data_IF_003063347713
#
_entry.id   IF_003063347713
#
_cell.length_a   1.000
_cell.length_b   1.000
_cell.length_c   1.000
_cell.angle_alpha   90.00
_cell.angle_beta   90.00
_cell.angle_gamma   90.00
#
_symmetry.space_group_name_H-M   'P 1'
#
loop_
_entity.id
_entity.type
_entity.pdbx_description
1 polymer ?
#
# COMPACT_ATOMS: atom_id res chain seq x y z
N UNK A 1 7.01 7.47 24.86
CA UNK A 1 5.35 8.38 24.61
C UNK A 1 6.05 8.47 22.90
N UNK A 2 6.77 9.22 22.32
CA UNK A 2 6.76 9.34 21.09
C UNK A 2 7.02 8.43 19.78
N UNK A 3 8.12 7.38 19.99
CA UNK A 3 7.96 6.10 19.70
C UNK A 3 6.69 5.46 19.87
N UNK A 4 6.42 4.72 20.56
CA UNK A 4 5.47 3.74 20.53
C UNK A 4 4.44 4.40 20.17
N UNK A 5 4.14 5.74 19.65
CA UNK A 5 2.62 6.11 18.88
C UNK A 5 3.53 5.97 17.36
N UNK A 6 4.44 6.44 17.13
CA UNK A 6 4.74 6.00 15.74
C UNK A 6 4.61 4.33 15.47
N UNK A 7 5.07 3.42 16.38
CA UNK A 7 4.94 1.70 16.13
C UNK A 7 3.30 1.70 15.96
N UNK A 8 2.77 2.12 16.77
CA UNK A 8 1.17 1.90 16.71
C UNK A 8 0.59 2.29 15.31
N UNK A 9 0.54 3.52 15.04
CA UNK A 9 0.36 4.43 13.89
C UNK A 9 0.58 3.00 12.46
N UNK A 10 1.99 2.88 12.79
CA UNK A 10 2.52 1.86 11.68
C UNK A 10 1.49 0.97 11.68
N UNK A 11 1.61 -0.08 12.86
CA UNK A 11 0.75 -1.37 13.32
C UNK A 11 -0.59 -0.92 12.12
N UNK A 12 -1.12 -0.13 12.71
CA UNK A 12 -2.60 0.25 12.36
C UNK A 12 -2.71 0.38 10.42
N UNK A 13 -1.80 1.41 10.20
CA UNK A 13 -1.88 1.31 8.41
C UNK A 13 -1.41 -0.40 8.04
N UNK A 14 -0.63 -1.17 8.35
CA UNK A 14 -0.34 -2.37 8.01
C UNK A 14 -1.15 -3.20 8.04
N UNK A 15 -1.98 -3.38 9.53
CA UNK A 15 -3.49 -4.05 9.48
C UNK A 15 -4.23 -3.93 8.42
N UNK A 16 -4.70 -2.57 8.30
CA UNK A 16 -5.85 -1.47 7.67
C UNK A 16 -5.10 -1.85 5.90
N UNK A 17 -4.25 -2.04 5.65
CA UNK A 17 -3.95 -1.69 4.42
C UNK A 17 -3.53 -3.50 4.20
N UNK A 18 -3.31 -4.30 5.02
CA UNK A 18 -3.38 -6.29 4.67
C UNK A 18 -4.88 -6.18 4.50
N UNK A 19 -5.54 -5.74 5.40
CA UNK A 19 -7.31 -6.19 5.39
C UNK A 19 -7.82 -5.96 3.58
N UNK A 20 -7.30 -4.70 3.73
CA UNK A 20 -7.67 -4.31 1.94
C UNK A 20 -7.69 -5.44 0.99
N UNK A 21 -6.25 -5.66 1.09
CA UNK A 21 -5.55 -6.47 -0.02
C UNK A 21 -6.04 -8.24 0.67
N UNK A 22 -6.38 -8.13 1.65
CA UNK A 22 -6.91 -9.38 1.44
C UNK A 22 -8.31 -9.50 0.93
N UNK A 23 -9.40 -8.65 1.27
CA UNK A 23 -10.50 -8.14 0.33
C UNK A 23 -10.45 -8.67 -0.58
N UNK A 24 -9.52 -8.24 -1.86
CA UNK A 24 -9.50 -7.43 -2.70
C UNK A 24 -9.12 -9.16 -3.70
N UNK A 25 -8.46 -10.15 -3.38
CA UNK A 25 -7.90 -10.68 -2.85
C UNK A 25 -9.11 -12.02 -2.92
N UNK A 26 -9.66 -12.17 -1.82
CA UNK A 26 -10.87 -12.49 -1.36
C UNK A 26 -11.79 -13.00 -2.40
N UNK A 27 -11.91 -11.31 -2.83
CA UNK A 27 -13.10 -11.40 -3.48
C UNK A 27 -12.63 -11.27 -5.35
N UNK A 28 -11.78 -11.19 -5.51
CA UNK A 28 -10.78 -12.17 -7.00
C UNK A 28 -11.25 -13.24 -6.82
N UNK A 29 -10.52 -14.15 -6.01
CA UNK A 29 -10.67 -15.41 -6.23
C UNK A 29 -12.25 -16.10 -5.96
N UNK A 30 -13.17 -15.25 -5.51
CA UNK A 30 -15.00 -15.52 -5.57
C UNK A 30 -15.51 -15.55 -6.86
N UNK A 31 -14.90 -13.85 -7.43
CA UNK A 31 -15.45 -14.06 -8.58
C UNK A 31 -14.75 -14.02 -9.80
N UNK A 32 -13.57 -14.14 -9.93
CA UNK A 32 -13.00 -14.43 -11.03
C UNK A 32 -12.65 -12.55 -12.09
N UNK A 33 -13.35 -11.81 -11.30
CA UNK A 33 -13.30 -10.51 -12.10
C UNK A 33 -12.56 -9.74 -11.70
N UNK A 34 -11.76 -9.52 -13.25
CA UNK A 34 -10.37 -8.94 -13.38
C UNK A 34 -9.80 -7.30 -12.27
N UNK A 35 -10.98 -6.31 -12.06
CA UNK A 35 -10.62 -5.39 -11.63
C UNK A 35 -10.42 -5.64 -10.18
N UNK A 36 -10.92 -6.86 -9.36
CA UNK A 36 -10.21 -7.10 -7.98
C UNK A 36 -9.12 -7.58 -8.32
N UNK A 37 -8.22 -7.89 -8.82
CA UNK A 37 -7.25 -8.23 -8.91
C UNK A 37 -6.16 -6.91 -8.91
N UNK A 38 -6.76 -6.34 -9.53
CA UNK A 38 -5.99 -4.68 -10.11
C UNK A 38 -6.13 -4.23 -8.31
N UNK A 39 -7.16 -4.12 -7.97
CA UNK A 39 -7.41 -3.58 -6.25
C UNK A 39 -6.70 -4.00 -5.67
N UNK A 40 -6.16 -5.22 -6.00
CA UNK A 40 -5.15 -6.12 -4.67
C UNK A 40 -4.00 -5.59 -5.07
N UNK A 41 -3.59 -5.57 -6.58
CA UNK A 41 -2.03 -4.59 -6.43
C UNK A 41 -1.88 -4.13 -6.03
N UNK A 42 -2.88 -2.79 -6.69
CA UNK A 42 -2.42 -0.84 -5.99
C UNK A 42 -2.46 -0.86 -4.90
N UNK A 43 -3.50 -1.36 -3.73
CA UNK A 43 -3.76 -1.29 -2.31
C UNK A 43 -2.18 -2.25 -1.68
N UNK A 44 -1.41 -2.76 -2.39
CA UNK A 44 -0.49 -4.04 -1.87
C UNK A 44 0.84 -2.68 -2.35
N UNK A 45 0.78 -2.29 -3.52
CA UNK A 45 1.75 -1.17 -3.95
C UNK A 45 1.66 0.22 -2.92
N UNK A 46 0.48 0.65 -2.24
CA UNK A 46 0.49 1.82 -1.99
C UNK A 46 0.80 1.42 -0.10
N UNK A 47 0.75 -0.06 0.35
CA UNK A 47 0.70 -0.25 1.82
C UNK A 47 2.19 -0.55 1.77
N UNK A 48 2.96 -1.29 0.75
CA UNK A 48 4.52 -1.65 0.98
C UNK A 48 4.86 -0.31 0.44
N UNK A 49 4.77 0.82 -0.22
CA UNK A 49 5.57 2.30 -0.47
C UNK A 49 5.63 2.67 0.93
N UNK A 50 4.10 3.51 1.11
CA UNK A 50 4.37 3.90 2.47
C UNK A 50 4.79 3.65 3.57
N UNK A 51 4.18 2.09 4.02
CA UNK A 51 4.07 2.10 5.56
C UNK A 51 5.81 1.19 5.22
N UNK A 52 5.89 0.42 4.85
CA UNK A 52 7.40 -1.05 4.97
C UNK A 52 8.18 0.18 4.02
N UNK A 53 8.22 0.74 3.24
CA UNK A 53 9.50 0.90 2.28
C UNK A 53 9.25 2.82 2.70
N UNK A 54 8.69 3.26 3.00
CA UNK A 54 8.62 4.61 3.95
C UNK A 54 9.30 4.77 5.38
N UNK A 55 8.79 3.59 6.16
CA UNK A 55 9.74 3.35 7.41
C UNK A 55 11.09 2.85 7.04
N UNK A 56 11.38 1.67 6.69
CA UNK A 56 13.14 1.11 6.46
C UNK A 56 13.51 2.42 6.29
N UNK A 57 12.83 3.56 5.03
CA UNK A 57 14.11 4.16 4.19
C UNK A 57 14.27 5.06 5.10
N UNK A 58 13.47 5.74 6.18
CA UNK A 58 13.44 7.04 7.26
C UNK A 58 14.46 6.45 8.38
N UNK A 59 14.29 5.14 8.14
CA UNK A 59 15.18 4.47 9.41
C UNK A 59 16.61 4.33 8.59
N UNK A 60 16.77 4.62 7.55
CA UNK A 60 18.57 4.54 6.52
C UNK A 60 18.62 6.12 6.81
N UNK A 61 18.11 6.43 7.29
CA UNK A 61 18.33 7.87 6.86
C UNK A 61 18.53 8.67 4.99
N UNK A 62 17.56 7.81 4.41
CA UNK A 62 17.68 7.83 3.12
C UNK A 62 17.38 9.40 2.58
N UNK A 63 16.97 10.63 3.55
CA UNK A 63 16.52 11.70 3.32
C UNK A 63 15.53 11.94 1.71
N UNK A 64 15.86 12.71 0.57
CA UNK A 64 15.04 12.51 -0.32
C UNK A 64 14.72 11.76 -1.19
N UNK A 65 16.20 11.13 -1.18
CA UNK A 65 16.13 9.66 -2.26
C UNK A 65 15.04 8.87 -1.57
N UNK A 66 14.91 8.62 -0.21
CA UNK A 66 14.15 7.33 0.05
C UNK A 66 12.60 8.05 0.19
N UNK A 67 12.13 9.35 0.38
CA UNK A 67 11.00 10.12 -0.10
C UNK A 67 10.60 10.00 -1.45
N UNK A 68 11.12 10.11 -2.09
CA UNK A 68 10.70 9.87 -3.54
C UNK A 68 10.76 8.63 -4.06
N UNK A 69 11.26 8.00 -3.98
CA UNK A 69 11.09 6.51 -4.17
C UNK A 69 9.71 6.24 -3.79
N UNK A 70 9.83 6.60 -2.25
CA UNK A 70 8.12 6.21 -1.29
C UNK A 70 6.86 6.37 -2.42
N UNK A 71 7.09 8.19 -2.54
CA UNK A 71 5.70 8.72 -3.37
C UNK A 71 5.77 7.68 -5.05
N UNK A 72 6.72 7.86 -5.24
CA UNK A 72 6.70 6.90 -6.86
C UNK A 72 5.78 5.96 -6.65
N UNK A 73 6.14 4.65 -5.83
CA UNK A 73 5.71 3.38 -5.33
C UNK A 73 3.78 3.95 -5.38
N UNK A 74 3.62 5.00 -4.31
CA UNK A 74 2.43 5.14 -3.70
C UNK A 74 1.66 5.32 -4.96
N UNK A 75 2.33 6.28 -5.93
CA UNK A 75 1.63 6.65 -7.10
C UNK A 75 1.29 5.75 -8.64
N UNK A 76 2.43 4.88 -8.40
CA UNK A 76 2.15 3.82 -9.31
C UNK A 76 1.03 3.00 -8.42
N UNK A 77 0.89 2.50 -7.13
CA UNK A 77 -0.47 2.58 -6.89
C UNK A 77 -1.99 2.60 -6.86
N UNK A 78 -1.83 4.20 -6.94
CA UNK A 78 -3.14 4.95 -7.06
C UNK A 78 -3.46 5.05 -8.52
N UNK A 79 -2.42 4.93 -9.50
CA UNK A 79 -2.72 4.57 -10.86
C UNK A 79 -2.98 2.95 -11.42
N UNK A 80 -2.69 1.81 -10.32
CA UNK A 80 -3.26 1.01 -10.45
C UNK A 80 -4.68 0.89 -10.10
N UNK A 81 -5.17 1.49 -8.87
CA UNK A 81 -6.41 1.68 -8.38
C UNK A 81 -7.79 2.78 -9.80
N UNK A 82 -6.95 3.51 -10.42
CA UNK A 82 -7.69 4.19 -10.87
C UNK A 82 -8.08 3.02 -12.93
N UNK A 83 -7.09 2.29 -12.92
CA UNK A 83 -6.76 1.21 -13.96
C UNK A 83 -7.90 0.22 -13.19
N UNK A 84 -8.41 -0.29 -12.29
CA UNK A 84 -9.11 -1.05 -11.73
C UNK A 84 -10.65 -0.63 -11.74
N UNK A 85 -11.04 0.66 -11.03
CA UNK A 85 -12.21 1.46 -11.13
C UNK A 85 -12.26 1.58 -12.80
N UNK A 86 -11.75 2.10 -13.95
CA UNK A 86 -11.91 2.33 -15.20
C UNK A 86 -12.24 0.59 -16.15
N UNK A 87 -11.63 -0.45 -15.27
CA UNK A 87 -11.97 -1.50 -16.34
C UNK A 87 -13.36 -2.11 -15.08
N UNK A 88 -14.17 -1.31 -14.19
CA UNK A 88 -14.93 -1.97 -13.40
C UNK A 88 -16.49 -1.39 -14.58
#
# INVERSE_FOLDING_TARGET
MVEELHYAILIVHLIAGLVLVYLAIKAFKKTKYPPMALLAIGFSLIVIGDTIIGDYMEFLEQGIFGEVLTETIEILGFVVLILAVKRS
#
